data_IF_276055533631
#
_entry.id   IF_276055533631
#
_cell.length_a   1.000
_cell.length_b   1.000
_cell.length_c   1.000
_cell.angle_alpha   90.00
_cell.angle_beta   90.00
_cell.angle_gamma   90.00
#
_symmetry.space_group_name_H-M   'P 1'
#
loop_
_entity.id
_entity.type
_entity.pdbx_description
1 polymer ?
#
# COMPACT_ATOMS: atom_id res chain seq x y z
N UNK A 1 -13.32 -3.78 21.95
CA UNK A 1 -12.98 -3.11 21.35
C UNK A 1 -13.37 -3.68 19.76
N UNK A 2 -13.92 -2.58 19.04
CA UNK A 2 -14.95 -3.12 17.56
C UNK A 2 -13.33 -2.91 16.43
N UNK A 3 -12.29 -1.70 17.37
CA UNK A 3 -10.98 -1.93 16.31
C UNK A 3 -9.74 -2.49 16.98
N UNK A 4 -8.58 -2.35 16.61
CA UNK A 4 -7.85 -3.25 16.38
C UNK A 4 -6.62 -2.19 17.83
N UNK A 5 -5.51 -2.23 18.09
CA UNK A 5 -5.29 -1.70 18.56
C UNK A 5 -4.16 -0.49 17.50
N UNK A 6 -3.74 -1.38 17.10
CA UNK A 6 -3.09 -0.29 15.81
C UNK A 6 -3.95 0.89 15.23
N UNK A 7 -5.20 0.55 14.99
CA UNK A 7 -5.67 1.64 14.46
C UNK A 7 -5.89 2.92 15.34
N UNK A 8 -6.28 1.93 16.98
CA UNK A 8 -6.62 2.87 18.19
C UNK A 8 -5.65 4.08 18.06
N UNK A 9 -4.03 3.44 18.47
CA UNK A 9 -2.54 4.36 18.15
C UNK A 9 -2.55 5.61 17.43
N UNK A 10 -3.05 4.90 16.39
CA UNK A 10 -3.07 5.81 14.87
C UNK A 10 -4.06 6.76 15.13
N UNK A 11 -5.23 6.47 15.70
CA UNK A 11 -6.30 7.38 15.20
C UNK A 11 -5.92 8.35 16.45
N UNK A 12 -5.55 7.93 18.26
CA UNK A 12 -4.61 8.69 19.19
C UNK A 12 -4.29 9.80 18.57
N UNK A 13 -2.45 9.29 17.68
CA UNK A 13 -2.04 10.57 16.92
C UNK A 13 -2.65 11.35 15.90
N UNK A 14 -3.57 10.76 15.46
CA UNK A 14 -4.42 11.93 14.33
C UNK A 14 -4.80 12.79 15.21
N UNK A 15 -5.62 12.30 16.94
CA UNK A 15 -6.47 13.38 17.86
C UNK A 15 -5.38 14.50 18.47
N UNK A 16 -4.05 14.15 18.22
CA UNK A 16 -2.76 14.73 18.50
C UNK A 16 -2.46 14.13 20.16
N UNK A 17 -2.93 13.15 20.30
CA UNK A 17 -2.93 12.34 21.85
C UNK A 17 -1.79 11.28 21.58
N UNK A 18 -1.46 11.00 23.10
CA UNK A 18 -0.22 9.94 23.17
C UNK A 18 -0.69 8.58 22.64
N UNK A 19 -0.08 8.06 21.50
CA UNK A 19 -0.62 6.80 20.79
C UNK A 19 -1.10 5.74 22.03
N UNK A 20 -0.84 5.23 23.29
CA UNK A 20 -1.33 4.44 24.31
C UNK A 20 -2.57 5.11 24.95
N UNK A 21 -2.74 5.71 24.45
CA UNK A 21 -3.98 6.97 25.02
C UNK A 21 -4.78 6.10 25.25
N UNK A 22 -6.00 5.99 26.21
CA UNK A 22 -7.26 4.83 26.61
C UNK A 22 -8.42 5.67 25.83
N UNK A 23 -8.87 4.77 24.96
CA UNK A 23 -9.62 5.26 24.15
C UNK A 23 -10.89 4.50 24.26
N UNK A 24 -11.96 5.21 24.59
CA UNK A 24 -13.42 4.60 24.05
C UNK A 24 -14.19 4.29 23.16
N UNK A 25 -14.59 3.40 23.24
CA UNK A 25 -15.76 3.00 22.18
C UNK A 25 -16.82 3.79 21.24
N UNK A 26 -17.14 5.01 21.95
CA UNK A 26 -18.04 6.42 21.79
C UNK A 26 -16.71 7.13 20.83
N UNK A 27 -15.74 7.54 20.96
CA UNK A 27 -14.59 8.29 21.01
C UNK A 27 -14.03 7.66 19.41
N UNK A 28 -13.76 6.64 19.67
CA UNK A 28 -13.37 5.68 18.49
C UNK A 28 -14.34 5.73 17.24
N UNK A 29 -15.77 5.57 17.19
CA UNK A 29 -16.60 5.74 16.36
C UNK A 29 -16.91 6.55 15.85
N UNK A 30 -16.85 7.88 17.03
CA UNK A 30 -16.65 9.23 15.99
C UNK A 30 -15.54 9.66 15.44
N UNK A 31 -14.38 9.12 15.81
CA UNK A 31 -13.26 9.42 14.88
C UNK A 31 -12.64 8.60 13.69
N UNK A 32 -13.02 7.49 13.88
CA UNK A 32 -12.70 6.34 12.91
C UNK A 32 -13.00 7.11 11.38
N UNK A 33 -14.15 7.67 11.08
CA UNK A 33 -14.40 8.33 9.35
C UNK A 33 -13.31 9.37 9.51
N UNK A 34 -13.51 10.36 10.14
CA UNK A 34 -12.16 11.87 9.55
C UNK A 34 -11.13 11.11 9.82
N UNK A 35 -10.48 9.86 10.59
CA UNK A 35 -9.39 9.25 9.97
C UNK A 35 -9.00 8.38 9.13
N UNK A 36 -10.34 7.73 8.45
CA UNK A 36 -10.01 6.96 7.58
C UNK A 36 -10.19 8.45 6.34
N UNK A 37 -11.11 8.93 6.25
CA UNK A 37 -10.96 10.06 5.26
C UNK A 37 -9.26 10.94 5.21
N UNK A 38 -8.83 11.13 6.12
CA UNK A 38 -7.27 11.42 6.13
C UNK A 38 -6.29 10.95 5.39
N UNK A 39 -6.79 8.88 5.94
CA UNK A 39 -5.81 8.25 5.43
C UNK A 39 -6.02 8.10 3.76
N UNK A 40 -6.88 7.69 3.59
CA UNK A 40 -7.72 7.80 2.04
C UNK A 40 -6.74 9.20 1.15
N UNK A 41 -7.04 9.87 2.03
CA UNK A 41 -6.21 11.14 1.26
C UNK A 41 -4.75 11.50 1.20
N UNK A 42 -4.29 10.86 2.25
CA UNK A 42 -2.65 10.64 2.06
C UNK A 42 -2.29 9.37 0.70
N UNK A 43 -3.20 8.58 0.71
CA UNK A 43 -3.03 7.41 -0.46
C UNK A 43 -3.21 8.20 -1.70
N UNK A 44 -4.07 8.87 -2.03
CA UNK A 44 -4.13 9.45 -2.81
C UNK A 44 -3.04 10.42 -3.45
N UNK A 45 -2.70 10.87 -2.46
CA UNK A 45 -1.50 12.04 -2.79
C UNK A 45 -0.31 11.32 -2.91
N UNK A 46 0.01 9.91 -2.07
CA UNK A 46 1.06 9.33 -2.53
C UNK A 46 1.28 8.94 -3.78
N UNK A 47 0.22 7.77 -4.59
CA UNK A 47 -0.12 7.68 -5.51
C UNK A 47 0.00 8.66 -6.73
N UNK A 48 -0.44 10.06 -6.44
CA UNK A 48 -0.35 10.52 -7.69
C UNK A 48 0.92 11.43 -8.01
N UNK A 49 2.42 11.24 -6.73
CA UNK A 49 3.06 11.47 -6.47
C UNK A 49 4.30 10.45 -7.20
N UNK A 50 3.43 9.41 -6.76
CA UNK A 50 4.57 8.35 -7.53
C UNK A 50 4.06 8.10 -8.90
N UNK A 51 3.02 8.20 -9.56
CA UNK A 51 2.95 8.49 -10.78
C UNK A 51 3.82 9.79 -11.78
N UNK A 52 3.91 10.95 -10.48
CA UNK A 52 4.91 12.02 -11.45
C UNK A 52 6.16 11.85 -11.45
N UNK A 53 6.79 10.88 -10.49
CA UNK A 53 7.82 10.36 -10.09
C UNK A 53 8.62 8.61 -10.83
N UNK A 54 7.73 8.12 -10.62
CA UNK A 54 8.45 6.47 -11.02
C UNK A 54 9.07 6.36 -12.17
N UNK A 55 10.42 6.15 -12.69
CA UNK A 55 10.57 5.39 -13.80
C UNK A 55 9.72 5.09 -14.50
N UNK A 56 10.31 4.96 -15.71
CA UNK A 56 9.79 4.54 -16.97
C UNK A 56 10.34 3.23 -17.10
N UNK A 57 9.02 2.42 -17.00
CA UNK A 57 9.05 0.85 -16.93
C UNK A 57 8.79 0.15 -15.86
N UNK A 58 8.48 1.20 -14.90
CA UNK A 58 8.05 0.46 -13.35
C UNK A 58 6.71 0.39 -13.44
N UNK A 59 6.29 -0.19 -12.19
CA UNK A 59 4.56 0.05 -11.81
C UNK A 59 4.71 0.67 -10.59
N UNK A 60 3.12 1.27 -10.54
CA UNK A 60 2.81 1.95 -9.55
C UNK A 60 1.74 1.14 -9.03
N UNK A 61 0.92 0.99 -7.45
CA UNK A 61 0.02 0.04 -6.96
C UNK A 61 -0.84 1.05 -7.21
N UNK A 62 -1.65 1.03 -8.03
CA UNK A 62 -3.06 1.96 -7.83
C UNK A 62 -4.06 1.19 -6.89
N UNK A 63 -3.92 0.31 -5.90
CA UNK A 63 -5.15 -0.26 -4.56
C UNK A 63 -4.31 -0.83 -3.65
N UNK A 64 -4.64 -0.85 -2.42
CA UNK A 64 -4.20 -2.00 -1.57
C UNK A 64 -4.07 -3.30 -2.04
N UNK A 65 -2.97 -3.53 -2.37
CA UNK A 65 -2.59 -5.10 -2.79
C UNK A 65 -2.04 -6.26 -1.53
N UNK A 66 -3.04 -7.03 -1.44
CA UNK A 66 -2.55 -8.37 -0.34
C UNK A 66 -2.32 -9.33 -0.63
N UNK A 67 -1.54 -10.03 -0.78
CA UNK A 67 -1.15 -11.56 -0.14
C UNK A 67 -0.48 -12.18 0.70
N UNK A 68 -0.73 -13.35 0.78
CA UNK A 68 -0.01 -14.48 2.12
C UNK A 68 1.32 -13.59 2.25
N UNK A 69 2.03 -12.89 1.82
CA UNK A 69 3.34 -12.62 1.86
C UNK A 69 3.80 -11.15 2.53
N UNK A 70 2.39 -10.39 2.45
CA UNK A 70 2.14 -9.20 2.97
C UNK A 70 1.45 -7.99 2.44
N UNK A 71 1.14 -6.87 2.60
CA UNK A 71 0.52 -6.08 1.63
C UNK A 71 1.65 -4.91 1.47
N UNK A 72 1.26 -4.67 -0.16
CA UNK A 72 1.95 -3.36 -0.74
C UNK A 72 0.30 -2.04 -0.91
N UNK A 73 1.23 -1.01 -0.16
CA UNK A 73 -0.11 0.42 -0.33
C UNK A 73 -0.32 0.63 -1.65
N UNK A 74 -0.98 1.66 -1.66
CA UNK A 74 -1.43 2.26 -2.93
C UNK A 74 -0.32 3.20 -2.72
N UNK A 75 0.18 3.54 -4.49
CA UNK A 75 1.75 4.32 -4.34
C UNK A 75 2.82 3.83 -4.06
N UNK A 76 2.91 2.59 -4.24
CA UNK A 76 3.64 1.68 -3.79
C UNK A 76 4.67 1.82 -5.06
N UNK A 77 6.02 2.52 -5.44
CA UNK A 77 6.26 2.30 -6.79
C UNK A 77 7.05 0.72 -7.08
N UNK A 78 6.87 -0.48 -7.77
CA UNK A 78 7.18 -1.89 -7.73
C UNK A 78 8.39 -2.17 -9.52
N UNK A 79 8.88 -2.92 -9.62
CA UNK A 79 9.83 -3.42 -10.95
C UNK A 79 9.55 -4.92 -10.81
N UNK A 80 9.03 -5.24 -12.05
CA UNK A 80 9.31 -6.16 -12.42
C UNK A 80 9.84 -7.52 -13.29
N UNK A 81 10.17 -8.48 -12.69
CA UNK A 81 11.24 -9.27 -13.74
C UNK A 81 10.34 -10.56 -13.96
N UNK A 82 10.71 -11.06 -15.19
CA UNK A 82 10.56 -12.16 -15.20
C UNK A 82 10.55 -13.54 -14.20
N UNK A 83 10.09 -14.57 -13.97
CA UNK A 83 10.50 -15.58 -13.61
C UNK A 83 11.12 -16.77 -14.30
N UNK A 84 11.39 -18.16 -13.59
CA UNK A 84 11.28 -19.26 -14.64
C UNK A 84 10.66 -20.33 -13.88
N UNK A 85 9.63 -19.84 -13.12
CA UNK A 85 8.69 -20.73 -12.37
C UNK A 85 7.66 -20.92 -13.29
N UNK A 86 7.44 -22.32 -13.62
CA UNK A 86 6.26 -22.64 -14.27
C UNK A 86 4.83 -22.32 -13.48
N UNK A 87 4.75 -21.89 -12.62
CA UNK A 87 3.58 -21.82 -11.50
C UNK A 87 3.71 -20.16 -11.46
N UNK A 88 4.16 -19.24 -11.75
CA UNK A 88 4.60 -17.46 -11.35
C UNK A 88 4.88 -17.27 -12.60
N UNK A 89 4.56 -16.08 -13.48
CA UNK A 89 5.11 -15.65 -14.38
C UNK A 89 6.03 -14.06 -14.25
N UNK A 90 6.32 -13.44 -12.94
CA UNK A 90 6.82 -12.42 -12.75
C UNK A 90 7.01 -12.80 -11.03
N UNK A 91 8.28 -11.74 -10.93
CA UNK A 91 8.80 -10.94 -9.59
C UNK A 91 8.46 -9.93 -9.44
N UNK A 92 7.74 -9.72 -8.06
CA UNK A 92 7.64 -8.10 -7.69
C UNK A 92 8.36 -7.83 -6.91
N UNK A 93 9.19 -6.66 -6.88
CA UNK A 93 10.32 -6.38 -6.52
C UNK A 93 10.17 -4.61 -5.78
N UNK A 94 10.64 -4.18 -4.75
CA UNK A 94 10.30 -2.84 -4.25
C UNK A 94 11.53 -2.18 -4.68
N UNK A 95 12.72 -2.65 -5.26
CA UNK A 95 13.40 -2.08 -5.76
C UNK A 95 14.36 -2.40 -7.55
N UNK A 96 15.08 -1.54 -7.77
CA UNK A 96 15.25 -2.40 -9.33
C UNK A 96 16.30 -3.94 -8.64
N UNK A 97 16.83 -3.81 -7.43
CA UNK A 97 17.53 -5.14 -6.85
C UNK A 97 16.55 -6.11 -7.50
N UNK A 98 16.94 -7.71 -7.63
CA UNK A 98 15.85 -8.62 -7.32
C UNK A 98 16.20 -8.78 -5.68
N UNK A 99 17.09 -8.67 -5.19
CA UNK A 99 17.24 -7.96 -3.77
C UNK A 99 16.10 -8.27 -2.80
N UNK A 100 15.07 -7.11 -3.26
CA UNK A 100 13.87 -6.67 -2.66
C UNK A 100 12.54 -7.47 -2.85
N UNK A 101 12.77 -8.49 -3.33
CA UNK A 101 11.30 -9.51 -4.35
C UNK A 101 10.21 -9.43 -2.59
N UNK A 102 9.19 -9.12 -3.18
CA UNK A 102 8.19 -9.43 -2.42
C UNK A 102 7.27 -10.30 -2.40
N UNK A 103 6.91 -10.59 -3.46
CA UNK A 103 6.67 -11.94 -4.35
C UNK A 103 6.59 -12.55 -5.42
N UNK A 104 6.33 -13.64 -6.05
CA UNK A 104 5.69 -13.94 -7.43
C UNK A 104 4.33 -14.02 -7.47
N UNK A 105 3.74 -13.30 -8.74
CA UNK A 105 2.38 -13.79 -9.09
C UNK A 105 2.18 -14.10 -10.76
N UNK A 106 0.90 -13.99 -11.06
CA UNK A 106 0.69 -14.15 -12.78
C UNK A 106 0.61 -12.34 -12.83
N UNK A 107 0.63 -12.28 -14.56
CA UNK A 107 0.41 -10.57 -15.10
C UNK A 107 -0.92 -10.73 -14.61
N UNK A 108 -2.22 -10.89 -14.32
CA UNK A 108 -3.26 -10.94 -14.81
C UNK A 108 -3.44 -9.89 -13.02
N UNK A 109 -2.75 -10.91 -12.19
CA UNK A 109 -2.74 -10.05 -11.00
C UNK A 109 -2.04 -8.37 -10.89
N UNK A 110 -0.99 -8.87 -11.83
CA UNK A 110 -0.61 -7.37 -11.78
C UNK A 110 -1.44 -6.28 -12.24
N UNK A 111 -2.08 -6.76 -13.69
CA UNK A 111 -2.70 -5.65 -13.67
C UNK A 111 -4.15 -5.34 -13.17
N UNK A 112 -4.38 -6.01 -12.26
CA UNK A 112 -5.46 -5.26 -11.37
C UNK A 112 -5.24 -4.78 -10.33
N UNK A 113 -4.32 -4.33 -9.87
CA UNK A 113 -3.06 -3.97 -8.71
C UNK A 113 -2.57 -2.56 -8.97
N UNK A 114 -2.18 -2.56 -10.77
CA UNK A 114 -0.80 -1.37 -10.65
C UNK A 114 -1.26 -1.15 -12.12
N UNK A 115 -0.38 0.05 -12.27
CA UNK A 115 -0.37 1.10 -13.54
C UNK A 115 1.12 1.05 -13.88
N UNK A 116 1.13 0.59 -14.86
CA UNK A 116 2.74 0.58 -15.92
C UNK A 116 2.85 1.98 -16.20
N UNK A 117 4.29 2.54 -15.35
CA UNK A 117 4.68 3.65 -16.30
C UNK A 117 4.65 3.83 -17.56
N UNK A 118 4.46 4.48 -18.52
CA UNK A 118 5.14 4.67 -20.27
C UNK A 118 5.40 5.42 -20.48
N UNK A 119 5.19 7.14 -19.38
CA UNK A 119 5.18 7.93 -20.12
C UNK A 119 6.61 8.83 -19.62
N UNK A 120 7.66 8.28 -19.51
CA UNK A 120 9.03 9.18 -19.56
C UNK A 120 10.20 8.45 -20.17
#
# INVERSE_FOLDING_TARGET
>A
MKYNMSTICKMNEFLGRDRNTFMTQELADATYPEWRKAVDAKDEQRYADALKSAPRGSYVVKDTWNRNGGTLRKGTVVFIYDTRNIFCEIMVCTSKSRQTMVWTCGREELKEHTVKVLWR
#
